data_IF_740180360658
#
_entry.id   IF_740180360658
#
_cell.length_a   1.000
_cell.length_b   1.000
_cell.length_c   1.000
_cell.angle_alpha   90.00
_cell.angle_beta   90.00
_cell.angle_gamma   90.00
#
_symmetry.space_group_name_H-M   'P 1'
#
loop_
_entity.id
_entity.type
_entity.pdbx_description
1 polymer ?
#
# COMPACT_ATOMS: atom_id res chain seq x y z
N UNK A 1 25.84 -19.65 -23.28
CA UNK A 1 25.84 -18.27 -23.53
C UNK A 1 25.55 -17.93 -22.14
N UNK A 2 26.51 -17.35 -21.48
CA UNK A 2 25.99 -16.54 -20.05
C UNK A 2 25.58 -15.49 -20.61
N UNK A 3 23.30 -15.27 -20.41
CA UNK A 3 23.28 -14.02 -20.91
C UNK A 3 23.83 -12.78 -19.54
N UNK A 4 24.60 -11.87 -19.52
CA UNK A 4 25.23 -10.94 -18.89
C UNK A 4 23.86 -10.21 -18.28
N UNK A 5 23.42 -10.92 -17.43
CA UNK A 5 22.03 -10.37 -16.98
C UNK A 5 22.59 -8.82 -16.18
N UNK A 6 22.57 -7.83 -16.65
CA UNK A 6 22.58 -6.24 -15.80
C UNK A 6 21.85 -6.19 -14.83
N UNK A 7 22.85 -5.66 -14.14
CA UNK A 7 22.29 -5.15 -12.51
C UNK A 7 21.54 -4.25 -12.56
N UNK A 8 20.85 -3.98 -13.60
CA UNK A 8 19.76 -2.56 -13.88
C UNK A 8 18.59 -2.81 -14.35
N UNK A 9 17.83 -2.19 -13.15
CA UNK A 9 16.41 -2.10 -12.67
C UNK A 9 15.74 -0.72 -13.58
N UNK A 10 15.07 -1.01 -14.68
CA UNK A 10 14.77 0.44 -15.66
C UNK A 10 13.70 0.32 -15.71
N UNK A 11 13.04 1.28 -15.13
CA UNK A 11 11.39 2.01 -15.19
C UNK A 11 11.47 2.70 -16.30
N UNK A 12 10.32 2.12 -16.93
CA UNK A 12 9.67 2.64 -17.86
C UNK A 12 9.13 3.90 -17.83
N UNK A 13 8.21 4.51 -19.34
CA UNK A 13 7.75 5.85 -19.40
C UNK A 13 6.76 6.30 -18.58
N UNK A 14 6.15 5.16 -17.92
CA UNK A 14 4.95 5.50 -16.88
C UNK A 14 4.82 4.13 -16.10
N UNK A 15 5.08 4.25 -14.53
CA UNK A 15 5.54 3.23 -13.68
C UNK A 15 3.82 3.52 -12.73
N UNK A 16 3.13 2.17 -12.98
CA UNK A 16 1.91 1.86 -12.14
C UNK A 16 2.33 0.73 -11.26
N UNK A 17 1.43 0.47 -10.79
CA UNK A 17 1.50 -0.58 -9.68
C UNK A 17 1.35 -1.90 -10.33
N UNK A 18 0.55 -2.16 -11.47
CA UNK A 18 0.51 -3.37 -12.18
C UNK A 18 2.02 -3.82 -12.78
N UNK A 19 2.14 -2.41 -13.88
CA UNK A 19 3.63 -2.62 -13.81
C UNK A 19 4.99 -2.77 -13.04
N UNK A 20 4.91 -2.01 -11.82
CA UNK A 20 5.65 -2.68 -10.63
C UNK A 20 5.55 -4.55 -10.54
N UNK A 21 4.25 -5.23 -9.92
CA UNK A 21 3.99 -6.47 -10.11
C UNK A 21 4.30 -7.01 -10.87
N UNK A 22 3.91 -6.53 -12.47
CA UNK A 22 4.32 -7.91 -13.36
C UNK A 22 5.68 -7.73 -14.20
N UNK A 23 6.89 -6.70 -14.30
CA UNK A 23 7.73 -6.65 -14.42
C UNK A 23 8.88 -6.24 -13.88
N UNK A 24 8.95 -4.86 -12.66
CA UNK A 24 9.89 -5.09 -11.70
C UNK A 24 10.47 -6.00 -10.73
N UNK A 25 8.88 -6.44 -10.70
CA UNK A 25 9.67 -7.75 -9.33
C UNK A 25 9.80 -8.90 -9.93
N UNK A 26 9.88 -8.74 -11.22
CA UNK A 26 10.09 -9.78 -11.69
C UNK A 26 11.45 -9.82 -12.39
N UNK A 27 11.73 -9.01 -13.17
CA UNK A 27 13.12 -8.31 -13.23
C UNK A 27 14.34 -8.62 -12.12
N UNK A 28 14.20 -7.83 -10.79
CA UNK A 28 14.56 -8.04 -9.56
C UNK A 28 14.52 -9.35 -9.14
N UNK A 29 13.25 -10.31 -9.61
CA UNK A 29 13.51 -11.65 -8.57
C UNK A 29 14.72 -12.50 -9.65
N UNK A 30 14.82 -12.64 -11.11
CA UNK A 30 15.68 -12.80 -12.01
C UNK A 30 17.10 -12.85 -11.90
N UNK A 31 17.09 -11.16 -11.46
CA UNK A 31 18.78 -10.51 -11.36
C UNK A 31 19.14 -11.46 -9.55
N UNK A 32 18.03 -11.27 -8.76
CA UNK A 32 18.66 -12.03 -7.69
C UNK A 32 18.55 -13.57 -7.68
N UNK A 33 18.06 -14.16 -8.23
CA UNK A 33 18.41 -15.49 -8.62
C UNK A 33 19.96 -15.79 -9.85
N UNK A 34 20.51 -14.55 -10.35
CA UNK A 34 21.58 -14.64 -10.77
C UNK A 34 22.42 -14.17 -10.22
N UNK A 35 22.72 -13.07 -9.59
CA UNK A 35 23.63 -12.31 -8.79
C UNK A 35 23.09 -11.86 -7.08
N UNK A 36 23.15 -12.59 -6.91
CA UNK A 36 22.73 -12.69 -5.32
C UNK A 36 23.23 -11.10 -3.97
N UNK A 37 24.32 -11.25 -4.59
CA UNK A 37 24.97 -10.14 -3.85
C UNK A 37 25.04 -9.14 -4.73
N UNK A 38 24.31 -8.46 -5.69
CA UNK A 38 24.87 -7.79 -6.32
C UNK A 38 23.59 -6.62 -6.01
N UNK A 39 23.60 -5.75 -5.40
CA UNK A 39 22.08 -4.87 -5.55
C UNK A 39 21.61 -3.92 -6.55
N UNK A 40 20.40 -3.99 -7.01
CA UNK A 40 20.12 -3.49 -7.94
C UNK A 40 20.45 -2.21 -8.12
N UNK A 41 21.01 -1.36 -9.70
CA UNK A 41 20.58 -0.28 -10.12
C UNK A 41 18.84 0.53 -10.54
N UNK A 42 18.39 1.30 -9.83
CA UNK A 42 17.01 1.99 -9.93
C UNK A 42 17.39 2.70 -11.29
N UNK A 43 16.78 2.78 -12.19
CA UNK A 43 17.00 3.94 -13.11
C UNK A 43 15.70 4.54 -14.07
N UNK A 44 15.60 5.81 -13.75
CA UNK A 44 14.47 6.59 -13.74
C UNK A 44 14.60 7.25 -14.89
N UNK A 45 15.82 7.34 -15.27
CA UNK A 45 15.92 8.08 -16.98
C UNK A 45 14.95 8.20 -17.84
N UNK A 46 14.44 6.79 -17.87
CA UNK A 46 13.23 6.50 -19.21
C UNK A 46 11.91 7.21 -18.21
N UNK A 47 11.49 7.32 -16.90
CA UNK A 47 10.32 7.33 -16.43
C UNK A 47 9.90 8.83 -16.31
N UNK A 48 8.69 8.92 -17.18
CA UNK A 48 7.84 10.67 -17.11
C UNK A 48 7.01 10.65 -16.15
N UNK A 49 6.37 9.74 -15.90
CA UNK A 49 5.24 9.81 -14.59
C UNK A 49 4.69 8.56 -13.52
N UNK A 50 4.85 8.63 -12.85
CA UNK A 50 4.50 7.81 -11.51
C UNK A 50 3.12 7.89 -11.72
N UNK A 51 2.20 7.31 -11.25
CA UNK A 51 1.34 6.95 -10.66
C UNK A 51 0.84 6.99 -9.23
N UNK A 52 0.13 7.85 -8.87
CA UNK A 52 0.03 8.18 -7.34
C UNK A 52 0.33 6.92 -6.32
N UNK A 53 -0.27 5.67 -6.78
CA UNK A 53 -0.56 4.44 -5.79
C UNK A 53 1.03 3.47 -6.29
N UNK A 54 1.59 4.21 -7.01
CA UNK A 54 2.99 3.49 -7.09
C UNK A 54 4.08 3.99 -6.45
N UNK A 55 3.81 5.19 -5.79
CA UNK A 55 4.71 6.48 -4.95
C UNK A 55 4.83 5.55 -3.62
N UNK A 56 4.32 4.83 -2.67
CA UNK A 56 4.51 4.21 -2.06
C UNK A 56 5.47 2.84 -1.99
N UNK A 57 4.92 1.87 -2.83
CA UNK A 57 5.20 1.13 -2.99
C UNK A 57 7.26 0.83 -3.42
N UNK A 58 7.62 1.83 -4.40
CA UNK A 58 8.39 2.38 -5.03
C UNK A 58 9.53 2.62 -3.66
N UNK A 59 9.00 3.46 -2.71
CA UNK A 59 9.58 3.12 -1.27
C UNK A 59 9.99 2.63 -0.62
N UNK A 60 8.78 1.60 -0.32
CA UNK A 60 8.76 0.22 0.41
C UNK A 60 9.66 -0.94 -0.27
N UNK A 61 9.65 -0.95 -1.46
CA UNK A 61 10.74 -1.72 -2.63
C UNK A 61 11.72 -0.90 -2.30
N UNK A 62 12.40 0.19 -2.47
CA UNK A 62 13.42 0.76 -1.99
C UNK A 62 14.44 0.49 -0.59
N UNK A 63 13.20 0.59 0.44
CA UNK A 63 13.63 0.08 2.19
C UNK A 63 13.64 -1.44 1.73
N UNK A 64 12.88 -1.91 1.55
CA UNK A 64 12.99 -3.49 1.44
C UNK A 64 14.68 -3.92 0.68
N UNK A 65 14.86 -3.82 -0.15
CA UNK A 65 16.54 -3.64 -0.80
C UNK A 65 17.17 -2.97 -0.10
N UNK A 66 17.29 -1.92 0.74
CA UNK A 66 18.81 -1.11 1.35
C UNK A 66 18.76 -2.21 2.45
N UNK A 67 17.57 -3.03 3.20
CA UNK A 67 18.18 -3.84 4.27
C UNK A 67 18.34 -5.08 3.69
N UNK A 68 17.81 -5.98 2.48
CA UNK A 68 18.58 -7.36 2.08
C UNK A 68 19.90 -7.01 1.35
N UNK A 69 20.41 -5.82 1.15
CA UNK A 69 21.81 -5.55 1.11
C UNK A 69 22.73 -4.79 1.66
N UNK A 70 22.11 -4.22 2.89
CA UNK A 70 22.82 -3.49 4.07
C UNK A 70 23.39 -2.17 3.61
N UNK A 71 22.99 -1.66 2.40
CA UNK A 71 23.12 -0.61 1.93
C UNK A 71 22.72 0.39 1.58
N UNK A 72 22.65 1.76 1.12
CA UNK A 72 21.74 2.88 0.37
C UNK A 72 21.84 2.15 -1.23
N UNK A 73 20.16 2.24 -2.05
CA UNK A 73 20.59 1.46 -3.11
C UNK A 73 20.54 3.21 -4.10
N UNK A 74 21.04 2.93 -4.99
CA UNK A 74 21.50 3.75 -6.34
C UNK A 74 20.12 3.67 -7.27
N UNK A 75 20.02 5.26 -7.37
CA UNK A 75 18.82 5.52 -8.12
C UNK A 75 19.73 5.97 -9.20
N UNK A 76 19.29 6.44 -10.35
CA UNK A 76 19.62 6.93 -11.69
C UNK A 76 18.55 7.61 -11.99
N UNK A 77 18.69 8.89 -12.56
CA UNK A 77 17.34 10.11 -13.07
C UNK A 77 18.31 10.75 -13.52
N UNK A 78 17.25 11.62 -14.52
CA UNK A 78 17.36 12.85 -15.57
C UNK A 78 17.74 14.12 -14.31
N UNK A 79 18.49 14.88 -13.64
CA UNK A 79 18.76 15.81 -13.41
C UNK A 79 17.44 17.30 -14.00
N UNK A 80 17.29 17.97 -13.16
CA UNK A 80 16.36 19.13 -13.68
C UNK A 80 15.06 18.35 -14.15
N UNK A 81 14.71 17.42 -14.55
CA UNK A 81 13.36 16.47 -14.88
C UNK A 81 11.98 17.13 -13.79
N UNK A 82 10.69 16.88 -14.82
CA UNK A 82 9.51 16.83 -13.82
C UNK A 82 9.85 15.99 -12.90
N UNK A 83 10.22 14.75 -13.32
CA UNK A 83 9.91 13.48 -11.94
C UNK A 83 11.51 13.85 -10.99
N UNK A 84 12.77 14.24 -11.56
CA UNK A 84 13.36 14.89 -10.47
C UNK A 84 12.67 16.27 -9.39
N UNK A 85 12.14 16.83 -9.98
CA UNK A 85 11.00 17.86 -9.42
C UNK A 85 10.07 17.04 -8.41
N UNK A 86 9.26 16.06 -8.77
CA UNK A 86 8.80 15.79 -8.06
C UNK A 86 9.71 14.54 -6.84
N UNK A 87 10.32 14.11 -7.09
CA UNK A 87 11.20 13.39 -6.11
C UNK A 87 11.18 14.62 -4.44
N UNK A 88 11.93 15.54 -5.39
CA UNK A 88 11.80 17.09 -4.37
C UNK A 88 10.91 17.38 -3.63
N UNK A 89 9.55 17.45 -4.33
CA UNK A 89 8.62 18.49 -3.37
C UNK A 89 7.37 17.28 -3.01
N UNK A 90 7.61 15.98 -3.71
CA UNK A 90 6.48 14.99 -2.55
C UNK A 90 7.32 14.68 -1.42
N UNK A 91 8.40 15.23 -1.06
CA UNK A 91 9.12 14.57 0.12
C UNK A 91 9.31 13.09 0.10
N UNK A 92 9.59 12.67 -1.28
CA UNK A 92 9.93 11.34 -1.63
C UNK A 92 11.54 11.55 -1.03
N UNK A 93 12.33 12.61 -1.57
CA UNK A 93 13.76 12.36 -1.66
C UNK A 93 14.26 12.71 0.05
N UNK A 94 13.66 13.63 0.86
CA UNK A 94 13.59 13.79 1.56
C UNK A 94 13.29 13.09 3.24
N UNK A 95 12.48 11.77 2.82
CA UNK A 95 12.10 10.50 3.14
C UNK A 95 13.07 9.57 3.22
N UNK A 96 13.54 9.23 1.61
CA UNK A 96 14.22 8.34 1.39
C UNK A 96 15.65 8.72 2.21
N UNK A 97 16.18 9.74 2.22
CA UNK A 97 17.57 10.19 2.90
C UNK A 97 17.49 9.75 4.11
N UNK A 98 16.41 10.20 4.64
CA UNK A 98 16.74 10.21 6.49
C UNK A 98 16.31 8.44 6.84
N UNK A 99 15.61 7.96 6.21
CA UNK A 99 15.71 6.46 6.44
C UNK A 99 16.83 5.69 5.96
N UNK A 100 18.01 6.45 4.70
CA UNK A 100 19.06 5.79 4.41
C UNK A 100 18.51 4.66 3.28
N UNK A 101 17.71 5.00 2.86
CA UNK A 101 17.03 3.84 1.88
C UNK A 101 17.94 4.16 -0.04
N UNK A 102 17.98 5.31 -0.14
CA UNK A 102 18.73 5.57 -1.43
C UNK A 102 19.90 6.80 -1.76
N UNK A 103 20.98 6.15 -2.12
CA UNK A 103 22.11 7.28 -2.73
C UNK A 103 21.39 8.37 -3.63
N UNK A 104 20.97 9.43 -3.00
CA UNK A 104 21.44 10.86 -4.14
C UNK A 104 22.37 11.05 -4.92
N UNK A 105 22.47 11.91 -5.85
CA UNK A 105 23.44 12.42 -6.16
C UNK A 105 23.70 14.12 -5.19
N UNK A 106 24.66 14.90 -4.95
CA UNK A 106 25.11 15.98 -4.44
C UNK A 106 24.15 16.73 -4.89
N UNK A 107 22.34 17.46 -4.20
CA UNK A 107 21.39 17.60 -4.81
C UNK A 107 21.81 19.27 -4.17
N UNK A 108 23.18 20.06 -3.70
CA UNK A 108 22.94 20.96 -3.42
C UNK A 108 22.88 22.19 -4.18
N UNK A 109 23.34 22.58 -4.99
CA UNK A 109 23.38 23.71 -6.24
C UNK A 109 22.63 23.88 -7.59
N UNK A 110 21.10 22.96 -7.57
CA UNK A 110 20.91 23.51 -8.64
C UNK A 110 18.88 23.90 -9.09
N UNK A 111 18.06 24.85 -8.98
CA UNK A 111 16.88 25.22 -8.91
C UNK A 111 16.13 24.56 -10.06
N UNK A 112 14.94 24.53 -9.82
CA UNK A 112 13.49 25.70 -10.41
C UNK A 112 12.45 24.69 -9.89
N UNK A 113 11.93 25.50 -8.69
CA UNK A 113 10.97 25.07 -8.58
C UNK A 113 9.97 25.45 -9.46
N UNK A 114 9.23 24.53 -10.51
CA UNK A 114 7.64 24.27 -10.83
C UNK A 114 6.92 24.19 -10.01
N UNK A 115 6.12 24.45 -9.50
CA UNK A 115 4.86 24.32 -8.49
C UNK A 115 4.28 22.79 -8.93
N UNK A 116 4.31 21.78 -8.38
CA UNK A 116 3.70 20.68 -7.84
C UNK A 116 2.91 20.88 -7.47
N UNK A 117 1.57 20.65 -7.34
CA UNK A 117 0.44 21.47 -5.90
C UNK A 117 1.18 20.95 -4.48
N UNK A 118 1.83 21.92 -3.52
CA UNK A 118 2.03 21.71 -2.95
C UNK A 118 1.38 21.01 -2.00
N UNK A 119 0.05 20.42 -2.07
CA UNK A 119 -0.48 19.87 -1.20
C UNK A 119 -0.37 18.76 -1.60
N UNK A 120 0.03 17.85 -1.97
CA UNK A 120 0.16 16.23 -2.73
C UNK A 120 1.63 15.84 -1.56
N UNK A 121 1.32 15.34 -0.80
CA UNK A 121 2.81 15.24 0.22
C UNK A 121 2.73 13.08 0.48
N UNK A 122 3.87 12.99 0.66
CA UNK A 122 4.73 11.44 0.79
C UNK A 122 4.20 12.05 2.69
N UNK A 123 3.84 11.08 3.32
CA UNK A 123 3.96 10.78 4.23
C UNK A 123 4.62 9.36 4.65
N UNK A 124 5.29 8.98 6.32
CA UNK A 124 5.87 7.46 6.58
C UNK A 124 5.49 7.57 7.84
N UNK A 125 4.53 6.61 8.31
CA UNK A 125 4.82 6.18 9.81
C UNK A 125 5.55 5.01 10.38
N UNK A 126 6.58 5.33 11.04
CA UNK A 126 7.82 4.86 12.18
C UNK A 126 8.04 5.48 13.04
N UNK A 127 7.14 6.00 13.76
CA UNK A 127 7.53 6.93 14.96
C UNK A 127 7.54 5.77 16.00
N UNK A 128 8.31 5.21 16.81
CA UNK A 128 8.18 4.55 18.45
C UNK A 128 8.12 5.69 19.13
N UNK A 129 6.83 5.93 19.63
CA UNK A 129 6.40 6.41 20.31
C UNK A 129 6.97 6.40 21.49
N UNK A 130 7.82 6.97 22.02
CA UNK A 130 8.58 6.74 23.30
C UNK A 130 7.71 5.97 24.64
N UNK A 131 6.42 6.89 24.57
CA UNK A 131 5.40 6.57 25.88
C UNK A 131 4.40 5.13 25.58
N UNK A 132 4.77 4.69 24.06
CA UNK A 132 4.58 3.58 23.93
C UNK A 132 4.81 1.77 24.37
N UNK A 133 6.07 2.45 24.52
CA UNK A 133 6.87 1.22 24.66
C UNK A 133 6.68 0.93 26.60
N UNK A 134 5.82 1.94 27.31
CA UNK A 134 5.21 1.82 28.74
C UNK A 134 3.93 1.21 28.94
N UNK A 135 3.30 1.30 27.82
CA UNK A 135 1.79 -0.05 27.24
C UNK A 135 1.74 -0.89 27.65
N UNK A 136 1.61 -2.15 28.55
CA UNK A 136 1.75 -3.32 28.27
C UNK A 136 0.80 -3.74 27.87
N UNK A 137 -0.40 -3.00 27.79
CA UNK A 137 -1.46 -3.98 26.98
C UNK A 137 -1.92 -3.75 25.90
N UNK A 138 -2.16 -4.73 24.78
CA UNK A 138 -1.62 -4.26 23.56
C UNK A 138 -2.55 -3.70 22.73
N UNK A 139 -4.42 -3.12 23.39
CA UNK A 139 -5.46 -2.46 22.94
C UNK A 139 -4.81 -1.35 23.35
N UNK A 140 -4.56 -0.92 24.16
CA UNK A 140 -4.18 0.82 25.02
C UNK A 140 -3.16 1.03 24.14
N UNK A 141 -1.92 0.02 23.56
CA UNK A 141 -1.12 0.79 23.29
C UNK A 141 -1.79 0.60 21.41
N UNK A 142 -2.18 0.46 21.32
CA UNK A 142 -2.95 0.61 19.41
C UNK A 142 -3.64 1.86 19.83
N UNK A 143 -4.51 2.41 20.81
CA UNK A 143 -5.19 3.28 21.11
C UNK A 143 -4.51 4.47 21.12
N UNK A 144 -3.55 4.42 21.97
CA UNK A 144 -2.46 5.79 21.77
C UNK A 144 -1.87 5.84 20.32
N UNK A 145 -1.62 4.80 19.64
CA UNK A 145 -0.70 5.16 18.16
C UNK A 145 -1.95 5.41 17.35
N UNK A 146 -3.28 5.10 17.51
CA UNK A 146 -3.91 5.40 16.58
C UNK A 146 -4.69 6.73 16.95
N UNK A 147 -4.68 7.36 18.00
CA UNK A 147 -4.74 8.83 19.06
C UNK A 147 -3.97 9.56 18.06
N UNK A 148 -2.65 9.58 18.24
CA UNK A 148 -1.50 10.13 18.00
C UNK A 148 -1.15 10.56 16.31
N UNK A 149 -1.56 8.80 15.64
CA UNK A 149 -1.72 9.28 14.16
C UNK A 149 -2.81 10.21 13.81
N UNK A 150 -3.72 10.08 14.05
CA UNK A 150 -5.08 10.59 13.99
C UNK A 150 -4.73 12.20 13.63
N UNK A 151 -4.53 12.66 14.91
CA UNK A 151 -3.96 14.16 14.89
C UNK A 151 -2.28 14.69 13.28
N UNK A 152 -1.90 13.40 13.54
CA UNK A 152 -0.84 13.59 12.45
C UNK A 152 -1.55 13.68 11.18
N UNK A 153 -2.76 12.70 11.05
CA UNK A 153 -2.30 12.43 9.40
C UNK A 153 -3.90 13.65 9.18
N UNK A 154 -4.90 13.62 10.00
CA UNK A 154 -5.46 14.97 10.04
C UNK A 154 -4.99 16.37 9.25
N UNK A 155 -3.90 16.98 9.96
CA UNK A 155 -2.81 18.08 9.34
C UNK A 155 -2.17 17.26 7.95
N UNK A 156 -1.32 16.52 7.71
CA UNK A 156 -1.66 16.19 6.49
C UNK A 156 -2.13 15.87 5.10
N UNK A 157 -3.62 15.62 5.59
CA UNK A 157 -4.34 14.52 4.34
C UNK A 157 -5.65 15.66 3.93
N UNK A 158 -6.26 16.40 5.90
CA UNK A 158 -7.17 16.67 5.86
C UNK A 158 -7.14 18.09 4.09
N UNK A 159 -6.27 18.89 3.91
CA UNK A 159 -6.25 19.63 3.50
C UNK A 159 -5.95 19.10 1.52
N UNK A 160 -5.33 18.06 1.59
CA UNK A 160 -5.10 17.32 0.45
C UNK A 160 -6.73 16.61 -0.15
N UNK A 161 -7.47 16.27 0.63
CA UNK A 161 -8.66 15.78 0.36
C UNK A 161 -9.75 16.99 0.82
N UNK A 162 -9.61 17.98 0.88
CA UNK A 162 -10.60 19.42 0.85
C UNK A 162 -10.60 20.12 -0.50
N UNK A 163 -9.37 19.92 -0.93
CA UNK A 163 -8.55 20.81 -2.19
C UNK A 163 -9.71 20.62 -3.66
N UNK A 164 -8.81 19.83 -4.38
CA UNK A 164 -9.65 19.38 -6.11
C UNK A 164 -10.69 18.99 -5.46
N UNK A 165 -11.28 17.89 -5.12
CA UNK A 165 -12.59 17.72 -5.18
C UNK A 165 -13.37 17.93 -3.63
N UNK A 166 -13.30 18.77 -3.03
CA UNK A 166 -14.33 19.54 -2.34
C UNK A 166 -14.92 17.92 -1.39
N UNK A 167 -14.32 17.05 -1.20
CA UNK A 167 -14.96 15.77 -0.35
C UNK A 167 -16.00 16.05 -0.09
N UNK A 168 -16.91 16.04 0.57
CA UNK A 168 -17.66 16.15 2.00
C UNK A 168 -17.31 15.85 3.04
N UNK A 169 -17.57 16.25 4.28
CA UNK A 169 -16.49 16.19 5.49
C UNK A 169 -16.56 14.65 6.11
N UNK A 170 -17.59 14.32 6.33
CA UNK A 170 -18.11 12.80 6.49
C UNK A 170 -16.68 12.40 5.55
N UNK A 171 -16.84 11.84 4.87
CA UNK A 171 -15.90 11.27 3.67
C UNK A 171 -14.50 11.53 3.85
N UNK A 172 -13.99 12.69 4.39
CA UNK A 172 -12.82 13.56 4.62
C UNK A 172 -12.16 12.82 5.77
N UNK A 173 -13.23 12.47 7.20
CA UNK A 173 -13.17 11.99 8.03
C UNK A 173 -12.84 10.54 7.90
N UNK A 174 -13.89 9.63 7.38
CA UNK A 174 -13.95 8.22 7.05
C UNK A 174 -12.50 7.86 6.43
N UNK A 175 -12.00 9.23 5.45
CA UNK A 175 -10.95 8.76 4.37
C UNK A 175 -9.61 8.63 5.49
N UNK A 176 -9.43 10.17 6.51
CA UNK A 176 -8.59 9.41 7.28
C UNK A 176 -8.55 8.83 8.71
N UNK A 177 -9.35 8.36 9.16
CA UNK A 177 -9.93 7.34 9.99
C UNK A 177 -8.72 6.58 9.69
N UNK A 178 -9.66 5.45 7.83
CA UNK A 178 -9.42 4.45 7.45
C UNK A 178 -7.14 4.35 7.20
N UNK A 179 -6.69 5.83 6.76
CA UNK A 179 -5.46 6.04 7.07
C UNK A 179 -4.97 5.46 8.09
N UNK A 180 -5.38 6.50 8.93
CA UNK A 180 -4.78 5.81 10.83
C UNK A 180 -4.87 4.37 11.16
N UNK A 181 -6.22 3.85 10.88
CA UNK A 181 -6.28 2.28 11.03
C UNK A 181 -5.23 1.53 10.42
N UNK A 182 -4.77 1.76 9.35
CA UNK A 182 -4.01 0.97 7.89
C UNK A 182 -2.59 1.30 8.66
N UNK A 183 -2.52 2.40 8.88
CA UNK A 183 -1.15 2.57 9.36
C UNK A 183 -0.53 2.50 11.01
N UNK A 184 -1.84 2.11 11.95
CA UNK A 184 -1.55 1.66 13.10
C UNK A 184 -1.52 0.26 13.07
N UNK A 185 -2.02 -0.60 12.40
CA UNK A 185 -1.80 -2.07 12.11
C UNK A 185 -0.36 -1.87 11.55
N UNK A 186 -0.15 -1.24 10.63
CA UNK A 186 1.84 -1.15 9.98
C UNK A 186 2.82 -1.26 11.04
N UNK A 187 2.58 -0.07 12.26
CA UNK A 187 2.93 -0.06 13.21
C UNK A 187 3.29 -1.38 14.31
N UNK A 188 1.78 -1.68 14.19
CA UNK A 188 1.76 -2.71 15.27
C UNK A 188 2.20 -4.23 15.29
N UNK A 189 2.42 -4.42 13.65
CA UNK A 189 2.10 -6.03 13.39
C UNK A 189 3.52 -5.82 11.85
N UNK A 190 3.86 -4.75 11.16
CA UNK A 190 4.21 -4.98 10.15
C UNK A 190 5.88 -4.88 10.06
N UNK A 191 6.64 -4.43 11.31
CA UNK A 191 8.11 -4.29 11.86
C UNK A 191 8.66 -3.97 10.57
N UNK A 192 8.17 -2.96 9.75
CA UNK A 192 8.33 -2.09 8.89
C UNK A 192 8.01 -0.85 8.90
N UNK A 193 8.92 0.30 7.71
CA UNK A 193 8.34 1.68 7.56
C UNK A 193 7.38 1.31 6.32
N UNK A 194 5.76 1.88 6.95
CA UNK A 194 4.53 1.83 6.05
C UNK A 194 4.97 3.82 5.35
N UNK A 195 4.63 3.56 3.81
CA UNK A 195 4.68 4.77 3.34
C UNK A 195 3.53 5.21 2.87
N UNK A 196 2.88 6.19 3.25
CA UNK A 196 1.35 6.99 2.49
C UNK A 196 1.28 8.15 1.45
N UNK A 197 0.49 7.97 0.78
CA UNK A 197 0.57 8.65 -0.24
C UNK A 197 -0.95 9.08 -0.73
N UNK A 198 -1.13 10.30 -0.36
CA UNK A 198 -2.60 11.13 -0.89
C UNK A 198 -2.36 11.81 -2.32
N UNK A 199 -3.55 11.63 -2.92
CA UNK A 199 -2.96 12.73 -4.07
C UNK A 199 -4.66 13.07 -4.63
N UNK A 200 -5.20 14.02 -4.69
CA UNK A 200 -6.16 15.01 -4.84
C UNK A 200 -6.42 15.18 -6.23
N UNK A 201 -6.82 15.00 -7.42
CA UNK A 201 -6.81 15.30 -9.14
C UNK A 201 -8.29 15.43 -9.16
N UNK A 202 -8.62 16.62 -10.46
CA UNK A 202 -9.87 16.13 -11.18
C UNK A 202 -10.89 15.12 -11.21
N UNK A 203 -10.16 13.70 -11.30
CA UNK A 203 -10.64 12.85 -11.75
C UNK A 203 -11.21 11.84 -10.40
N UNK A 204 -10.36 12.40 -9.09
CA UNK A 204 -10.67 11.61 -7.99
C UNK A 204 -9.76 11.93 -6.80
N UNK A 205 -10.03 11.36 -5.66
CA UNK A 205 -8.75 11.10 -4.49
C UNK A 205 -8.07 9.65 -4.91
N UNK A 206 -6.85 10.15 -4.37
CA UNK A 206 -6.03 7.97 -4.75
C UNK A 206 -5.06 7.95 -3.55
N UNK A 207 -5.39 7.07 -3.03
CA UNK A 207 -4.71 7.11 -1.43
C UNK A 207 -4.27 5.46 -1.57
N UNK A 208 -2.62 5.64 -1.01
CA UNK A 208 -2.11 4.34 -1.56
C UNK A 208 -1.05 4.39 0.09
N UNK A 209 -1.26 3.19 0.49
CA UNK A 209 -0.36 2.64 1.74
C UNK A 209 0.23 1.23 1.57
N UNK A 210 2.13 1.81 1.63
CA UNK A 210 2.33 0.56 1.55
C UNK A 210 3.25 0.16 2.48
N UNK A 211 3.75 -1.02 2.93
CA UNK A 211 4.67 -1.38 3.67
C UNK A 211 5.61 -2.61 2.84
N UNK A 212 7.09 -3.10 3.61
CA UNK A 212 7.65 -4.04 3.54
C UNK A 212 8.06 -5.21 4.36
N UNK A 213 7.11 -5.34 4.92
CA UNK A 213 7.15 -5.93 6.40
C UNK A 213 6.58 -7.35 6.34
N UNK A 214 6.44 -8.15 7.43
CA UNK A 214 6.08 -9.59 7.32
C UNK A 214 5.00 -10.09 6.83
N UNK A 215 3.99 -8.84 6.79
CA UNK A 215 2.73 -9.21 6.08
C UNK A 215 1.67 -10.20 6.90
N UNK A 216 0.70 -10.54 6.15
CA UNK A 216 -0.65 -10.71 7.25
C UNK A 216 -0.37 -12.10 7.45
N UNK A 217 0.13 -13.39 7.01
CA UNK A 217 0.15 -14.70 7.43
C UNK A 217 0.99 -14.54 8.39
N UNK A 218 2.09 -13.99 8.66
CA UNK A 218 3.46 -14.02 9.34
C UNK A 218 2.79 -13.47 10.35
N UNK A 219 1.89 -12.50 10.26
CA UNK A 219 1.46 -11.14 11.41
C UNK A 219 0.13 -12.44 12.40
N UNK A 220 -0.48 -13.08 11.28
CA UNK A 220 -1.66 -13.80 12.40
C UNK A 220 -0.87 -15.14 13.03
N UNK A 221 0.19 -15.83 12.38
CA UNK A 221 0.81 -16.42 12.98
C UNK A 221 1.40 -16.45 14.40
N UNK A 222 2.32 -14.93 14.52
CA UNK A 222 2.67 -14.52 15.67
C UNK A 222 1.92 -14.10 16.95
N UNK A 223 0.53 -13.55 16.24
CA UNK A 223 -0.31 -13.49 17.28
C UNK A 223 -1.49 -14.41 17.46
N UNK A 224 -0.71 -15.84 17.32
CA UNK A 224 -1.60 -16.96 18.10
C UNK A 224 -3.29 -16.73 17.19
N UNK A 225 -3.23 -16.07 15.63
CA UNK A 225 -4.86 -16.26 15.28
C UNK A 225 -4.97 -16.86 13.95
N UNK A 226 -6.04 -17.20 14.22
CA UNK A 226 -6.54 -18.19 12.80
C UNK A 226 -6.32 -17.51 11.83
N UNK A 227 -6.14 -17.61 10.70
CA UNK A 227 -6.62 -17.59 9.32
C UNK A 227 -7.77 -18.13 8.77
N UNK A 228 -8.96 -18.07 9.77
CA UNK A 228 -10.32 -18.71 9.53
C UNK A 228 -10.84 -18.94 7.70
N UNK A 229 -10.66 -18.16 6.85
CA UNK A 229 -10.69 -18.76 5.63
C UNK A 229 -10.15 -18.96 4.76
N UNK A 230 -8.60 -19.59 5.24
CA UNK A 230 -7.95 -20.32 4.38
C UNK A 230 -8.28 -21.47 5.16
N UNK A 231 -8.74 -21.62 6.02
CA UNK A 231 -9.18 -23.13 6.94
C UNK A 231 -10.65 -23.87 6.50
N UNK A 232 -11.34 -22.65 6.39
CA UNK A 232 -12.75 -23.16 5.94
C UNK A 232 -12.82 -23.01 4.28
N UNK A 233 -12.18 -22.60 3.46
CA UNK A 233 -11.95 -22.88 2.14
C UNK A 233 -10.88 -24.06 1.87
N UNK A 234 -10.70 -24.84 2.70
CA UNK A 234 -9.52 -26.20 2.35
C UNK A 234 -9.61 -26.79 1.37
N UNK A 235 -9.13 -27.57 0.20
CA UNK A 235 -9.14 -27.96 -1.04
C UNK A 235 -9.51 -27.07 -2.25
N UNK A 236 -9.27 -25.66 -2.11
CA UNK A 236 -9.64 -24.53 -3.13
C UNK A 236 -8.00 -24.42 -3.89
N UNK A 237 -8.14 -24.51 -5.04
CA UNK A 237 -6.84 -24.18 -5.94
C UNK A 237 -5.59 -23.24 -5.45
N UNK A 238 -4.29 -23.87 -4.91
CA UNK A 238 -3.88 -23.65 -4.63
C UNK A 238 -3.25 -21.88 -4.89
N UNK A 239 -3.33 -21.63 -6.12
CA UNK A 239 -3.61 -20.30 -7.18
C UNK A 239 -4.21 -18.94 -5.74
N UNK A 240 -5.21 -19.74 -5.31
CA UNK A 240 -5.84 -18.94 -4.38
C UNK A 240 -5.46 -18.98 -2.81
N UNK A 241 -4.65 -19.29 -2.87
CA UNK A 241 -3.89 -19.22 -1.29
C UNK A 241 -3.85 -17.73 -0.50
N UNK A 242 -3.15 -16.70 -1.28
CA UNK A 242 -2.60 -15.78 -0.92
C UNK A 242 -3.80 -15.06 -0.85
N UNK A 243 -4.98 -14.98 -2.23
CA UNK A 243 -6.50 -14.50 -1.91
C UNK A 243 -7.60 -14.69 -0.72
N UNK A 244 -7.09 -15.77 -0.16
CA UNK A 244 -7.95 -16.74 0.91
C UNK A 244 -7.16 -15.89 2.69
N UNK A 245 -5.79 -15.37 2.12
CA UNK A 245 -5.18 -15.04 3.28
C UNK A 245 -5.35 -13.39 3.90
N UNK A 246 -5.98 -13.02 2.38
CA UNK A 246 -6.35 -11.62 2.06
C UNK A 246 -7.36 -11.53 2.63
N UNK A 247 -8.68 -12.57 2.40
CA UNK A 247 -10.01 -12.84 2.83
C UNK A 247 -9.83 -12.84 4.33
N UNK A 248 -8.86 -13.56 5.05
CA UNK A 248 -8.91 -13.96 6.22
C UNK A 248 -8.47 -12.43 7.63
N UNK A 249 -7.81 -11.66 6.92
CA UNK A 249 -7.78 -10.32 7.42
C UNK A 249 -8.72 -9.61 7.13
N UNK A 250 -9.27 -9.65 6.18
CA UNK A 250 -11.00 -8.86 6.38
C UNK A 250 -11.95 -9.81 7.01
N UNK A 251 -11.89 -10.70 6.75
CA UNK A 251 -12.64 -11.51 8.03
C UNK A 251 -12.99 -11.23 9.63
N UNK A 252 -11.42 -11.11 9.89
CA UNK A 252 -10.96 -10.84 11.54
C UNK A 252 -11.05 -9.13 12.07
N UNK A 253 -11.19 -8.33 10.57
CA UNK A 253 -11.83 -7.15 10.94
C UNK A 253 -13.03 -7.03 11.07
N UNK A 254 -14.19 -7.81 10.00
CA UNK A 254 -15.66 -7.82 9.91
C UNK A 254 -15.73 -8.47 11.27
N UNK A 255 -15.30 -9.51 12.06
CA UNK A 255 -15.61 -9.24 13.68
C UNK A 255 -15.12 -9.01 14.52
N UNK A 256 -14.30 -7.48 14.58
CA UNK A 256 -14.27 -6.81 15.34
C UNK A 256 -15.30 -5.99 14.70
N UNK A 257 -15.97 -5.55 13.42
CA UNK A 257 -17.44 -4.89 13.60
C UNK A 257 -18.29 -5.14 14.19
N UNK A 258 -18.29 -6.07 13.85
CA UNK A 258 -19.64 -6.24 14.63
C UNK A 258 -19.41 -6.99 15.80
N UNK A 259 -18.32 -6.82 16.70
CA UNK A 259 -18.60 -6.80 18.00
C UNK A 259 -18.72 -5.32 18.55
N UNK A 260 -19.39 -4.15 17.55
CA UNK A 260 -19.40 -3.06 18.05
C UNK A 260 -17.75 -2.44 18.25
N UNK A 261 -16.40 -3.13 18.71
CA UNK A 261 -15.74 -2.42 18.88
C UNK A 261 -15.25 -1.83 18.31
N UNK A 262 -14.92 -1.07 17.26
CA UNK A 262 -13.77 -0.53 15.87
C UNK A 262 -14.68 0.03 14.85
N UNK A 263 -13.88 1.03 13.92
CA UNK A 263 -13.53 1.13 12.84
C UNK A 263 -12.58 0.51 12.68
N UNK A 264 -12.68 -0.58 11.47
CA UNK A 264 -11.40 -1.20 10.79
C UNK A 264 -11.75 -1.03 9.53
N UNK A 265 -10.68 -2.35 8.90
CA UNK A 265 -10.74 -2.47 7.40
C UNK A 265 -11.81 -3.29 6.93
N UNK A 266 -12.29 -3.65 7.31
CA UNK A 266 -14.30 -3.66 6.83
C UNK A 266 -15.10 -2.33 6.75
N UNK A 267 -14.98 -1.84 7.66
CA UNK A 267 -15.77 -0.52 7.48
C UNK A 267 -15.45 0.37 6.63
N UNK A 268 -14.03 0.87 6.62
CA UNK A 268 -13.44 1.63 5.54
C UNK A 268 -13.84 0.63 4.14
N UNK A 269 -13.57 -0.50 3.72
CA UNK A 269 -13.88 -0.91 2.13
C UNK A 269 -15.19 -0.86 2.07
N UNK A 270 -16.53 -0.55 3.24
CA UNK A 270 -17.62 -0.48 3.04
C UNK A 270 -17.82 1.10 2.30
N UNK A 271 -17.44 1.84 3.25
CA UNK A 271 -17.20 3.16 3.12
C UNK A 271 -16.71 3.84 1.95
N UNK A 272 -15.94 3.35 1.23
CA UNK A 272 -15.43 3.68 0.11
C UNK A 272 -16.11 2.96 -1.03
N UNK A 273 -16.32 1.95 -0.80
CA UNK A 273 -17.05 1.00 -2.23
C UNK A 273 -19.01 1.97 -1.92
N UNK A 274 -19.58 2.45 -0.79
CA UNK A 274 -21.04 2.83 -1.01
C UNK A 274 -20.54 4.33 -1.50
N UNK A 275 -19.06 5.13 -1.57
CA UNK A 275 -18.93 6.33 -2.09
C UNK A 275 -18.14 6.51 -3.54
N UNK A 276 -18.90 5.26 -4.13
CA UNK A 276 -18.54 5.07 -5.70
C UNK A 276 -16.93 5.04 -5.70
N UNK A 277 -16.59 4.44 -4.66
CA UNK A 277 -14.80 4.18 -4.95
C UNK A 277 -14.12 2.63 -5.40
N UNK A 278 -13.04 2.67 -5.49
CA UNK A 278 -12.30 1.22 -5.32
C UNK A 278 -11.34 0.88 -4.00
N UNK A 279 -12.08 -0.09 -3.54
CA UNK A 279 -10.53 -0.37 -2.30
C UNK A 279 -9.81 -1.41 -2.65
N UNK A 280 -8.67 -1.76 -2.96
CA UNK A 280 -7.96 -2.86 -3.27
C UNK A 280 -6.73 -3.45 -2.48
N UNK A 281 -6.44 -4.59 -1.63
CA UNK A 281 -5.46 -5.41 -0.99
C UNK A 281 -4.89 -6.07 -2.19
N UNK A 282 -3.44 -5.13 -1.44
CA UNK A 282 -2.57 -6.28 -2.40
C UNK A 282 -1.33 -7.11 -0.91
N UNK A 283 -1.22 -8.70 -1.02
CA UNK A 283 -0.74 -9.36 0.00
C UNK A 283 -0.08 -10.47 -1.24
N UNK A 284 1.76 -10.33 -1.47
CA UNK A 284 2.47 -11.21 -2.40
C UNK A 284 2.28 -10.97 -3.38
N UNK A 285 1.84 -12.34 -3.83
CA UNK A 285 1.68 -12.14 -5.62
C UNK A 285 0.07 -12.12 -5.77
N UNK A 286 -0.53 -11.62 -4.85
CA UNK A 286 -2.25 -11.29 -4.81
C UNK A 286 -2.84 -10.42 -4.79
N UNK A 287 -3.65 -9.54 -5.42
CA UNK A 287 -4.63 -8.27 -5.10
C UNK A 287 -5.96 -8.57 -5.36
N UNK A 288 -7.04 -8.37 -4.38
CA UNK A 288 -8.06 -8.20 -4.11
C UNK A 288 -8.84 -6.83 -4.47
N UNK A 289 -9.47 -7.04 -5.79
CA UNK A 289 -10.45 -5.77 -5.98
C UNK A 289 -12.26 -5.76 -5.51
N UNK A 290 -12.32 -4.14 -4.89
CA UNK A 290 -13.64 -4.47 -4.40
C UNK A 290 -14.05 -2.84 -5.18
N UNK A 291 -14.94 -3.09 -5.47
CA UNK A 291 -15.76 -1.79 -6.52
C UNK A 291 -16.95 -1.68 -6.58
N UNK A 292 -17.55 -0.51 -6.40
CA UNK A 292 -18.57 -0.01 -6.40
C UNK A 292 -19.76 -0.56 -6.78
N UNK A 293 -19.21 -0.96 -8.32
CA UNK A 293 -19.79 -1.35 -9.28
C UNK A 293 -20.30 -3.07 -8.99
N UNK A 294 -19.81 -3.38 -8.35
CA UNK A 294 -20.02 -4.93 -8.06
C UNK A 294 -20.13 -5.63 -6.60
N UNK A 295 -19.74 -4.49 -5.48
CA UNK A 295 -19.94 -4.62 -4.17
C UNK A 295 -20.94 -3.32 -3.14
N UNK A 296 -21.15 -2.76 -4.09
CA UNK A 296 -22.36 -1.28 -3.55
C UNK A 296 -23.41 -1.96 -2.55
N UNK A 297 -24.14 -3.25 -3.95
CA UNK A 297 -25.12 -3.87 -3.22
C UNK A 297 -24.95 -5.46 -2.30
N UNK A 298 -23.48 -5.48 -1.53
CA UNK A 298 -23.48 -6.58 -0.95
C UNK A 298 -23.85 -6.33 0.90
N UNK A 299 -25.13 -6.86 0.62
CA UNK A 299 -25.96 -6.81 1.91
C UNK A 299 -26.05 -7.74 2.61
N UNK A 300 -25.72 -9.25 1.47
CA UNK A 300 -25.73 -10.32 1.82
C UNK A 300 -25.11 -10.91 2.98
N UNK A 301 -25.05 -10.23 3.90
CA UNK A 301 -24.35 -11.08 5.60
C UNK A 301 -25.43 -11.58 6.81
N UNK A 302 -26.44 -12.06 5.68
CA UNK A 302 -28.08 -11.65 6.53
C UNK A 302 -27.61 -12.67 7.72
N UNK A 303 -27.64 -11.93 8.70
CA UNK A 303 -27.08 -13.31 10.42
C UNK A 303 -25.91 -13.87 10.04
N UNK A 304 -25.40 -14.03 8.82
CA UNK A 304 -23.84 -14.84 9.16
C UNK A 304 -22.72 -13.84 10.10
N UNK A 305 -22.00 -14.83 10.92
CA UNK A 305 -20.85 -14.37 11.57
C UNK A 305 -19.29 -14.10 10.82
N UNK A 306 -19.18 -14.17 9.62
CA UNK A 306 -17.87 -14.28 8.99
C UNK A 306 -18.52 -13.90 6.98
N UNK A 307 -17.55 -13.76 6.31
CA UNK A 307 -17.63 -12.95 5.09
C UNK A 307 -17.65 -13.97 3.65
N UNK A 308 -17.92 -15.30 4.28
CA UNK A 308 -17.39 -16.63 2.99
C UNK A 308 -18.47 -16.11 2.29
N UNK A 309 -19.56 -15.53 2.04
CA UNK A 309 -20.50 -15.32 0.76
C UNK A 309 -19.84 -14.26 -0.13
N UNK A 310 -18.79 -13.54 0.59
CA UNK A 310 -18.15 -12.38 -0.10
C UNK A 310 -17.06 -12.79 -0.98
N UNK A 311 -16.51 -14.30 0.13
CA UNK A 311 -15.46 -14.87 -0.56
C UNK A 311 -15.76 -15.75 -1.90
N UNK A 312 -16.74 -16.18 -1.95
CA UNK A 312 -17.45 -17.04 -3.03
C UNK A 312 -17.73 -16.31 -4.26
N UNK A 313 -18.19 -15.46 -3.96
CA UNK A 313 -18.81 -14.19 -4.85
C UNK A 313 -17.43 -13.43 -5.74
N UNK A 314 -16.23 -13.17 -4.89
CA UNK A 314 -15.34 -12.78 -5.95
C UNK A 314 -14.56 -14.06 -6.29
N UNK A 315 -14.25 -15.45 -6.01
CA UNK A 315 -14.25 -16.00 -6.24
C UNK A 315 -14.58 -16.81 -7.75
N UNK A 316 -15.87 -17.17 -7.81
CA UNK A 316 -16.50 -17.07 -9.05
C UNK A 316 -16.74 -16.23 -10.03
N UNK A 317 -16.16 -14.89 -9.90
CA UNK A 317 -15.84 -13.99 -10.78
C UNK A 317 -14.36 -13.73 -11.36
N UNK A 318 -13.85 -14.97 -10.85
CA UNK A 318 -12.51 -14.80 -11.37
C UNK A 318 -12.26 -14.81 -12.62
N UNK A 319 -11.10 -14.18 -13.46
CA UNK A 319 -10.94 -14.32 -14.37
C UNK A 319 -9.67 -13.83 -14.86
N UNK A 320 -8.32 -14.51 -15.63
CA UNK A 320 -7.61 -14.26 -15.58
C UNK A 320 -7.32 -12.46 -16.57
N UNK A 321 -8.40 -11.93 -16.87
CA UNK A 321 -8.39 -10.46 -17.61
C UNK A 321 -8.34 -9.29 -16.60
N UNK A 322 -8.04 -8.52 -16.67
CA UNK A 322 -7.48 -6.84 -16.48
C UNK A 322 -8.71 -6.89 -15.08
N UNK A 323 -10.08 -7.00 -15.92
CA UNK A 323 -11.66 -6.58 -14.56
C UNK A 323 -11.42 -7.49 -13.74
N UNK A 324 -10.69 -8.74 -13.99
CA UNK A 324 -11.04 -9.86 -12.86
C UNK A 324 -10.61 -8.95 -11.37
N UNK A 325 -11.87 -9.39 -10.02
CA UNK A 325 -11.63 -9.09 -8.87
C UNK A 325 -10.67 -9.40 -8.13
N UNK A 326 -9.82 -10.71 -8.89
CA UNK A 326 -8.24 -11.05 -8.19
C UNK A 326 -7.80 -11.34 -9.03
N UNK A 327 -6.67 -10.59 -8.89
CA UNK A 327 -5.58 -10.62 -10.10
C UNK A 327 -4.27 -11.37 -9.29
N UNK A 328 -3.60 -12.77 -10.00
CA UNK A 328 -2.58 -12.94 -9.32
C UNK A 328 -1.32 -13.21 -10.32
N UNK A 329 -0.08 -12.93 -9.55
CA UNK A 329 0.89 -12.14 -10.38
C UNK A 329 2.16 -13.15 -10.23
N UNK A 330 2.91 -13.24 -11.18
CA UNK A 330 3.89 -14.73 -10.61
C UNK A 330 4.85 -14.67 -10.17
N UNK A 331 5.48 -13.29 -9.87
CA UNK A 331 6.04 -12.79 -8.54
C UNK A 331 5.29 -12.10 -7.04
N UNK A 332 5.81 -12.41 -6.22
CA UNK A 332 4.98 -11.88 -4.78
C UNK A 332 5.75 -10.73 -4.46
N UNK A 333 5.92 -9.64 -3.59
CA UNK A 333 6.35 -8.42 -3.46
C UNK A 333 6.14 -8.74 -1.61
N UNK A 334 6.92 -8.39 -0.93
CA UNK A 334 6.37 -8.28 0.85
C UNK A 334 5.75 -7.74 1.54
N UNK A 335 5.47 -7.70 2.08
CA UNK A 335 4.29 -6.61 3.03
C UNK A 335 3.14 -6.76 2.79
N UNK A 336 1.88 -5.61 2.93
CA UNK A 336 1.01 -5.52 2.58
C UNK A 336 0.71 -4.06 2.05
N UNK A 337 -0.49 -3.81 0.80
CA UNK A 337 -0.71 -2.50 0.13
C UNK A 337 -1.81 -2.31 0.35
N UNK A 338 -2.33 -1.23 0.50
CA UNK A 338 -3.60 -1.11 0.46
C UNK A 338 -3.98 -0.07 -0.54
N UNK A 339 -4.63 0.67 -1.28
CA UNK A 339 -5.13 1.46 -2.55
C UNK A 339 -6.46 1.51 -2.69
N UNK A 340 -6.66 3.06 -2.53
CA UNK A 340 -8.40 3.32 -2.59
C UNK A 340 -8.26 4.89 -3.60
N UNK A 341 -9.46 4.35 -4.02
CA UNK A 341 -9.77 5.45 -5.02
C UNK A 341 -10.90 6.13 -5.01
N UNK A 342 -11.37 7.15 -4.71
CA UNK A 342 -12.90 7.52 -4.44
C UNK A 342 -13.00 8.68 -5.67
N UNK A 343 -14.03 8.14 -6.52
CA UNK A 343 -14.00 9.00 -7.99
C UNK A 343 -15.17 10.20 -7.50
N UNK A 344 -14.81 11.37 -8.54
CA UNK A 344 -15.81 12.58 -8.00
C UNK A 344 -17.02 12.03 -8.65
N UNK A 345 -17.46 10.89 -9.45
CA UNK A 345 -19.00 10.92 -9.78
C UNK A 345 -18.98 9.78 -9.95
N UNK A 346 -20.51 8.98 -9.34
CA UNK A 346 -21.19 7.72 -10.06
C UNK A 346 -22.30 8.03 -9.41
#
# INVERSE_FOLDING_TARGET
MQNNISNVIVFDEKISTYVFYTKVTKTFYDMYMSQRNTAPILDFRKTKYITPEAIPVLLSFGDYLSRLYKRKIQIVYTRGSELHNFFMVSKFYEISQKLDIFEWDDVSYEWYYKELRKLHKISYTNIIYADVEKIKEPMQKRDFISDCLRDRSKVIYQNVLSDTNKLPENIIGATIDAIVEIETNAIMYSQSHSFTYVASDRYGTKISIADSGIGFKESFLRNKRELKMVKKFQGVEKKFNNYLVIMSALNYSFEKHMESKRDDLWSLRTDIIKNNGTFKIQYENTQVIFSCNRCKNCTQINGKKDISICVQCLMRQYSIDTYSPIKIFNIGFQGVRVEVSINKEG
#
